data_IF_452517256353
#
_entry.id   IF_452517256353
#
_cell.length_a   1.000
_cell.length_b   1.000
_cell.length_c   1.000
_cell.angle_alpha   90.00
_cell.angle_beta   90.00
_cell.angle_gamma   90.00
#
_symmetry.space_group_name_H-M   'P 1'
#
loop_
_entity.id
_entity.type
_entity.pdbx_description
1 polymer ?
#
# COMPACT_ATOMS: atom_id res chain seq x y z
N UNK A 1 -0.48 -0.77 11.23
CA UNK A 1 -0.90 0.19 10.41
C UNK A 1 -0.85 1.86 10.66
N UNK A 2 -0.69 2.57 11.97
CA UNK A 2 -0.84 3.79 12.01
C UNK A 2 0.88 4.04 11.64
N UNK A 3 1.53 3.76 12.66
CA UNK A 3 3.12 3.71 12.39
C UNK A 3 3.60 3.71 11.26
N UNK A 4 3.46 2.85 10.39
CA UNK A 4 3.40 2.72 8.77
C UNK A 4 3.37 3.50 7.74
N UNK A 5 2.35 4.67 8.21
CA UNK A 5 1.70 5.88 7.87
C UNK A 5 2.05 6.86 8.34
N UNK A 6 2.55 6.71 9.36
CA UNK A 6 3.25 7.85 9.98
C UNK A 6 4.90 8.09 9.34
N UNK A 7 5.51 7.46 8.84
CA UNK A 7 6.81 7.20 8.12
C UNK A 7 6.69 7.06 6.58
N UNK A 8 5.50 7.01 6.56
CA UNK A 8 5.40 6.90 4.68
C UNK A 8 5.70 5.18 4.35
N UNK A 9 5.67 4.66 5.01
CA UNK A 9 5.17 2.93 4.19
C UNK A 9 3.92 2.90 4.20
N UNK A 10 3.52 2.27 2.82
CA UNK A 10 2.24 1.91 2.41
C UNK A 10 1.69 0.78 2.83
N UNK A 11 0.90 0.52 3.34
CA UNK A 11 0.17 -0.10 4.03
C UNK A 11 -1.67 -0.79 3.32
N UNK A 12 -1.78 -2.17 2.92
CA UNK A 12 -2.80 -2.89 2.10
C UNK A 12 -3.47 -3.65 2.82
N UNK A 13 -4.30 -4.19 2.77
CA UNK A 13 -5.38 -5.16 3.39
C UNK A 13 -5.94 -5.96 2.32
N UNK A 14 -5.32 -7.53 1.97
CA UNK A 14 -5.90 -8.13 0.83
C UNK A 14 -5.70 -9.78 1.85
N UNK A 15 -7.31 -10.28 1.60
CA UNK A 15 -7.35 -11.90 2.37
C UNK A 15 -6.91 -13.05 1.96
N UNK A 16 -7.30 -12.79 0.23
CA UNK A 16 -6.63 -14.18 -0.54
C UNK A 16 -5.32 -14.45 -0.98
N UNK A 17 -4.81 -13.39 -0.74
CA UNK A 17 -3.32 -13.18 -1.12
C UNK A 17 -1.84 -14.58 -0.50
N UNK A 18 -2.46 -14.43 0.71
CA UNK A 18 -1.63 -15.11 1.48
C UNK A 18 -1.32 -16.54 1.45
N UNK A 19 -2.68 -17.31 0.60
CA UNK A 19 -2.03 -18.89 0.40
C UNK A 19 -2.05 -19.00 -0.70
N UNK A 20 -2.02 -18.13 -1.43
CA UNK A 20 -1.82 -17.57 -3.21
C UNK A 20 -0.18 -17.46 -3.59
N UNK A 21 0.73 -17.00 -2.20
CA UNK A 21 2.37 -16.74 -2.60
C UNK A 21 3.42 -17.23 -1.98
N UNK A 22 4.35 -17.29 -2.37
CA UNK A 22 5.25 -17.87 -1.33
C UNK A 22 6.45 -16.80 -1.46
N UNK A 23 7.32 -17.60 -0.54
CA UNK A 23 8.76 -16.61 -0.25
C UNK A 23 9.25 -16.20 -1.76
N UNK A 24 10.17 -15.41 -2.01
CA UNK A 24 10.85 -14.91 -3.72
C UNK A 24 9.79 -14.78 -4.56
N UNK A 25 8.44 -15.23 -4.72
CA UNK A 25 7.39 -14.87 -5.70
C UNK A 25 7.35 -13.06 -6.17
N UNK A 26 7.46 -12.60 -6.83
CA UNK A 26 7.06 -11.36 -7.77
C UNK A 26 5.69 -11.28 -7.94
N UNK A 27 5.44 -9.97 -7.63
CA UNK A 27 4.48 -9.46 -7.37
C UNK A 27 4.67 -7.80 -7.67
N UNK A 28 3.58 -7.64 -8.31
CA UNK A 28 2.75 -6.32 -8.85
C UNK A 28 1.37 -5.81 -8.28
N UNK A 29 1.85 -4.91 -7.77
CA UNK A 29 0.77 -3.45 -6.47
C UNK A 29 0.09 -2.42 -7.20
N UNK A 30 -1.05 -2.49 -7.48
CA UNK A 30 -1.70 -1.58 -8.51
C UNK A 30 -2.67 -0.79 -7.39
N UNK A 31 -1.78 -0.20 -6.62
CA UNK A 31 -2.45 0.69 -5.28
C UNK A 31 -3.70 1.55 -5.65
N UNK A 32 -3.91 2.34 -6.64
CA UNK A 32 -4.82 3.09 -6.80
C UNK A 32 -6.10 2.52 -7.62
N UNK A 33 -5.60 1.20 -8.01
CA UNK A 33 -7.00 0.49 -8.18
C UNK A 33 -7.06 -0.41 -7.27
N UNK A 34 -6.50 -0.92 -6.38
CA UNK A 34 -6.63 -1.78 -5.16
C UNK A 34 -6.54 -3.34 -5.48
N UNK A 35 -5.75 -3.71 -6.68
CA UNK A 35 -5.09 -4.96 -7.19
C UNK A 35 -4.12 -5.32 -6.78
N UNK A 36 -3.81 -6.75 -6.66
CA UNK A 36 -2.60 -7.29 -6.91
C UNK A 36 -2.55 -8.36 -7.74
N UNK A 37 -1.14 -7.99 -8.71
CA UNK A 37 -1.39 -9.30 -9.62
C UNK A 37 -0.28 -10.32 -8.78
N UNK A 38 -0.10 -11.66 -9.18
CA UNK A 38 0.77 -12.39 -8.39
C UNK A 38 0.43 -13.98 -9.09
N UNK A 39 1.74 -14.67 -9.55
CA UNK A 39 1.49 -15.93 -10.07
C UNK A 39 0.79 -16.25 -10.82
N UNK A 40 -0.10 -15.04 -11.85
CA UNK A 40 -0.97 -14.88 -13.11
C UNK A 40 -2.32 -14.72 -12.63
N UNK A 41 -2.14 -14.56 -11.30
CA UNK A 41 -3.85 -14.32 -10.91
C UNK A 41 -3.97 -12.94 -10.70
N UNK A 42 -5.11 -12.41 -10.23
CA UNK A 42 -5.36 -10.94 -9.70
C UNK A 42 -6.31 -10.97 -8.67
N UNK A 43 -5.79 -10.46 -7.32
CA UNK A 43 -6.52 -10.45 -6.19
C UNK A 43 -7.04 -8.62 -5.77
N UNK A 44 -8.13 -8.60 -4.96
CA UNK A 44 -8.48 -7.25 -4.44
C UNK A 44 -8.34 -6.67 -3.44
N UNK A 45 -7.78 -5.83 -3.06
CA UNK A 45 -7.04 -5.52 -2.00
C UNK A 45 -7.20 -4.18 -1.31
N UNK A 46 -7.44 -3.02 -0.24
CA UNK A 46 -7.58 -2.30 0.07
C UNK A 46 -7.29 -1.39 -0.91
N UNK A 47 -8.16 -0.29 -1.45
CA UNK A 47 -7.50 0.67 -2.31
C UNK A 47 -6.93 1.65 -1.56
N UNK A 48 -6.11 2.21 -1.75
CA UNK A 48 -5.87 3.32 -0.87
C UNK A 48 -5.87 5.22 -1.75
N UNK A 49 -6.60 5.67 -0.51
CA UNK A 49 -7.71 6.76 -0.77
C UNK A 49 -6.47 7.61 -1.25
N UNK A 50 -6.33 8.94 -1.91
CA UNK A 50 -5.84 9.46 -2.65
C UNK A 50 -5.54 10.79 -1.63
N UNK A 51 -5.85 11.18 -0.48
CA UNK A 51 -5.67 11.98 0.62
C UNK A 51 -3.90 11.05 1.45
N UNK A 52 -4.48 9.75 1.44
CA UNK A 52 -3.16 8.58 1.65
C UNK A 52 -2.23 8.39 1.08
N UNK A 53 -2.59 8.51 -0.44
CA UNK A 53 -1.38 8.39 -1.68
C UNK A 53 -0.41 9.91 -1.42
N UNK A 54 -0.80 11.02 -1.13
CA UNK A 54 -0.50 12.27 -1.05
C UNK A 54 0.33 12.69 0.47
N UNK A 55 -0.46 11.71 1.31
CA UNK A 55 0.98 11.75 2.79
C UNK A 55 1.96 10.81 2.50
N UNK A 56 1.55 9.83 1.39
CA UNK A 56 2.64 9.01 1.49
C UNK A 56 3.74 9.33 0.17
N UNK A 57 3.09 10.17 -0.51
CA UNK A 57 4.33 11.17 -1.42
C UNK A 57 5.37 12.15 -0.95
N UNK A 58 4.40 12.79 0.38
CA UNK A 58 5.53 13.59 0.96
C UNK A 58 6.21 13.07 2.10
N UNK A 59 6.60 12.00 2.16
CA UNK A 59 7.23 10.77 3.09
C UNK A 59 6.78 10.54 4.57
N UNK A 60 5.04 10.31 4.40
CA UNK A 60 4.57 10.16 5.93
C UNK A 60 3.59 11.06 6.40
N UNK A 61 3.03 10.67 7.19
CA UNK A 61 1.90 11.83 7.78
C UNK A 61 3.07 12.82 8.61
N UNK A 62 3.90 12.39 9.44
CA UNK A 62 4.66 13.33 9.91
C UNK A 62 5.49 14.65 9.24
N UNK A 63 6.05 13.82 8.28
CA UNK A 63 6.67 14.77 7.08
C UNK A 63 5.47 15.71 6.30
N UNK A 64 4.19 15.63 6.44
CA UNK A 64 3.52 15.95 5.59
C UNK A 64 3.31 17.00 6.51
N UNK A 65 2.84 16.99 7.39
CA UNK A 65 2.76 17.86 8.91
C UNK A 65 3.55 19.15 9.11
N UNK A 66 4.75 18.97 8.67
CA UNK A 66 6.14 19.24 9.39
C UNK A 66 6.75 20.57 7.87
N UNK A 67 5.93 20.00 6.95
CA UNK A 67 6.26 21.00 5.81
C UNK A 67 4.37 21.97 5.20
N UNK A 68 4.02 21.81 6.15
CA UNK A 68 3.01 22.85 6.14
C UNK A 68 3.15 24.35 7.11
N UNK A 69 4.08 24.22 7.90
CA UNK A 69 5.09 25.06 8.60
C UNK A 69 5.71 26.31 7.79
#
# INVERSE_FOLDING_TARGET
YRNAINIGLPVIVCKELYDQVADQDEMELLMQEGLIKAGGQTFTCTKLPDQMQRILDQGGLIASLNKED
#
